data_IF_364004501837
#
_entry.id   IF_364004501837
#
_cell.length_a   1.000
_cell.length_b   1.000
_cell.length_c   1.000
_cell.angle_alpha   90.00
_cell.angle_beta   90.00
_cell.angle_gamma   90.00
#
_symmetry.space_group_name_H-M   'P 1'
#
loop_
_entity.id
_entity.type
_entity.pdbx_description
1 polymer ?
#
# COMPACT_ATOMS: atom_id res chain seq x y z
N UNK A 1 25.63 3.39 21.33
CA UNK A 1 25.92 4.47 20.14
C UNK A 1 27.43 4.77 19.95
N UNK A 2 28.24 5.09 20.63
CA UNK A 2 29.28 6.02 20.58
C UNK A 2 30.52 4.50 20.61
N UNK A 3 30.00 3.30 20.93
CA UNK A 3 30.24 2.05 20.32
C UNK A 3 30.62 1.41 18.94
N UNK A 4 29.50 2.16 18.17
CA UNK A 4 29.08 1.65 16.89
C UNK A 4 29.65 3.10 16.11
N UNK A 5 30.10 3.70 16.54
CA UNK A 5 30.91 5.52 15.74
C UNK A 5 29.37 5.97 15.51
N UNK A 6 28.28 5.56 15.66
CA UNK A 6 27.37 6.33 15.34
C UNK A 6 26.85 7.82 15.97
N UNK A 7 26.76 8.67 15.33
CA UNK A 7 26.28 10.71 15.53
C UNK A 7 25.33 10.87 16.31
N UNK A 8 24.85 11.28 17.38
CA UNK A 8 23.33 11.44 17.85
C UNK A 8 23.22 12.77 16.90
N UNK A 9 21.54 12.71 16.75
CA UNK A 9 21.40 13.58 15.81
C UNK A 9 20.33 14.18 16.67
N UNK A 10 19.14 15.55 16.11
CA UNK A 10 18.15 16.27 16.66
C UNK A 10 17.48 16.58 15.38
N UNK A 11 16.35 15.85 14.64
CA UNK A 11 15.32 16.07 13.90
C UNK A 11 14.48 16.71 13.99
N UNK A 12 14.89 18.26 13.10
CA UNK A 12 13.68 19.17 12.97
C UNK A 12 13.13 19.79 11.63
N UNK A 13 13.03 18.19 10.69
CA UNK A 13 12.56 18.44 9.55
C UNK A 13 11.51 17.29 9.19
N UNK A 14 10.73 16.63 10.26
CA UNK A 14 9.55 16.01 10.23
C UNK A 14 9.93 14.32 10.19
N UNK A 15 9.41 13.74 9.05
CA UNK A 15 9.37 12.57 9.05
C UNK A 15 10.22 12.23 8.00
N UNK A 16 11.97 11.57 8.55
CA UNK A 16 13.28 11.97 7.34
C UNK A 16 13.46 10.17 7.72
N UNK A 17 13.51 9.45 5.85
CA UNK A 17 14.05 8.10 5.75
C UNK A 17 15.15 7.97 6.40
N UNK A 18 15.98 8.53 6.13
CA UNK A 18 17.30 8.69 6.33
C UNK A 18 17.76 8.60 8.01
N UNK A 19 16.54 9.52 8.94
CA UNK A 19 16.51 9.12 10.34
C UNK A 19 16.14 8.13 11.22
N UNK A 20 15.70 7.21 10.49
CA UNK A 20 14.89 5.81 10.64
C UNK A 20 13.26 6.34 11.11
N UNK A 21 13.20 7.46 10.19
CA UNK A 21 11.25 7.76 10.22
C UNK A 21 10.65 8.33 11.69
N UNK A 22 10.24 7.15 12.29
CA UNK A 22 9.48 7.63 13.48
C UNK A 22 10.00 7.10 15.09
N UNK A 23 9.88 8.04 16.15
CA UNK A 23 10.38 7.51 17.33
C UNK A 23 9.29 6.77 18.22
N UNK A 24 9.22 5.93 18.97
CA UNK A 24 7.95 5.43 19.38
C UNK A 24 8.00 6.09 20.92
N UNK A 25 6.68 5.98 21.48
CA UNK A 25 7.22 6.21 22.88
C UNK A 25 7.29 5.45 23.85
N UNK A 26 7.37 5.50 25.09
CA UNK A 26 8.14 4.73 26.29
C UNK A 26 6.99 3.13 26.15
N UNK A 27 5.53 3.93 26.12
CA UNK A 27 4.49 2.65 26.20
C UNK A 27 4.55 1.37 25.19
N UNK A 28 5.01 2.11 24.10
CA UNK A 28 5.10 1.31 22.82
C UNK A 28 6.45 0.29 22.73
N UNK A 29 7.71 1.03 23.26
CA UNK A 29 8.95 0.34 23.92
C UNK A 29 8.80 -0.66 24.53
N UNK A 30 8.46 -0.37 25.66
CA UNK A 30 7.52 -1.15 26.86
C UNK A 30 6.94 -2.90 26.37
N UNK A 31 6.10 -2.08 25.68
CA UNK A 31 5.25 -3.11 24.69
C UNK A 31 5.96 -4.15 23.98
N UNK A 32 7.16 -3.48 23.00
CA UNK A 32 7.47 -4.27 22.11
C UNK A 32 8.92 -5.15 22.82
N UNK A 33 9.02 -4.32 24.04
CA UNK A 33 10.04 -5.25 25.05
C UNK A 33 9.50 -6.45 24.87
N UNK A 34 8.22 -6.10 25.64
CA UNK A 34 7.40 -7.60 26.29
C UNK A 34 7.10 -8.48 25.40
N UNK A 35 6.73 -7.98 23.99
CA UNK A 35 6.16 -9.17 22.88
C UNK A 35 7.71 -10.14 22.76
N UNK A 36 8.98 -9.74 22.66
CA UNK A 36 10.13 -10.07 22.63
C UNK A 36 10.56 -11.18 23.14
N UNK A 37 10.35 -10.83 24.77
CA UNK A 37 10.05 -11.88 26.26
C UNK A 37 9.37 -13.35 25.82
N UNK A 38 8.58 -13.00 25.82
CA UNK A 38 7.55 -14.17 25.39
C UNK A 38 7.14 -14.55 23.94
N UNK A 39 6.57 -15.85 23.77
CA UNK A 39 6.08 -16.56 22.85
C UNK A 39 4.36 -16.23 22.96
N UNK A 40 4.12 -16.39 21.71
CA UNK A 40 3.04 -16.07 21.39
C UNK A 40 2.41 -17.12 20.21
N UNK A 41 1.21 -17.73 20.20
CA UNK A 41 0.41 -18.56 18.41
C UNK A 41 0.59 -17.61 17.83
N UNK A 42 1.38 -17.78 16.65
CA UNK A 42 1.72 -16.43 15.56
C UNK A 42 0.39 -16.35 14.83
N UNK A 43 -0.34 -17.69 14.75
CA UNK A 43 -1.44 -17.37 13.54
C UNK A 43 -2.46 -16.69 14.77
N UNK A 44 -2.90 -16.30 15.33
CA UNK A 44 -3.39 -16.08 16.65
C UNK A 44 -3.19 -14.75 16.41
N UNK A 45 -2.17 -14.29 16.57
CA UNK A 45 -1.46 -13.02 16.76
C UNK A 45 -1.91 -12.07 15.21
N UNK A 46 -1.80 -12.80 14.51
CA UNK A 46 -2.16 -12.27 13.14
C UNK A 46 -3.61 -12.15 12.98
N UNK A 47 -4.17 -13.06 12.86
CA UNK A 47 -5.88 -12.91 12.93
C UNK A 47 -6.56 -11.99 13.85
N UNK A 48 -5.85 -11.99 15.26
CA UNK A 48 -6.62 -10.91 16.05
C UNK A 48 -5.97 -9.37 16.06
N UNK A 49 -5.01 -9.25 15.66
CA UNK A 49 -4.76 -8.06 15.75
C UNK A 49 -5.24 -7.45 13.97
N UNK A 50 -5.31 -8.79 12.55
CA UNK A 50 -6.34 -8.01 11.67
C UNK A 50 -7.73 -7.80 12.19
N UNK A 51 -8.02 -8.36 12.81
CA UNK A 51 -9.75 -7.81 13.54
C UNK A 51 -9.93 -6.97 14.32
N UNK A 52 -8.64 -6.60 15.22
CA UNK A 52 -9.04 -5.47 15.69
C UNK A 52 -8.51 -4.17 14.92
N UNK A 53 -7.96 -4.11 14.16
CA UNK A 53 -7.70 -3.37 13.25
C UNK A 53 -8.79 -3.05 12.14
N UNK A 54 -9.37 -3.87 11.38
CA UNK A 54 -10.29 -4.11 10.41
C UNK A 54 -11.75 -3.90 11.34
N UNK A 55 -12.05 -3.61 12.97
CA UNK A 55 -12.64 -2.90 13.61
C UNK A 55 -12.53 -1.39 13.77
N UNK A 56 -11.21 -0.90 13.73
CA UNK A 56 -11.05 0.35 13.66
C UNK A 56 -11.18 1.00 12.38
N UNK A 57 -11.02 0.56 11.42
CA UNK A 57 -10.95 0.82 9.89
C UNK A 57 -12.69 0.60 9.21
N UNK A 58 -13.48 0.07 9.75
CA UNK A 58 -14.35 -0.23 9.69
C UNK A 58 -14.72 -1.13 8.04
N UNK A 59 -13.49 -2.00 8.10
CA UNK A 59 -13.36 -2.81 6.65
C UNK A 59 -13.80 -4.07 7.25
N UNK A 60 -13.59 -5.10 5.79
CA UNK A 60 -14.17 -6.27 6.38
C UNK A 60 -12.98 -7.60 6.82
N UNK A 61 -11.48 -6.96 6.53
CA UNK A 61 -10.64 -7.91 6.94
C UNK A 61 -9.29 -6.73 6.93
N UNK A 62 -8.37 -7.07 7.55
CA UNK A 62 -6.94 -6.26 7.64
C UNK A 62 -6.12 -7.25 7.94
N UNK A 63 -4.85 -7.27 7.47
CA UNK A 63 -3.31 -7.81 7.62
C UNK A 63 -2.55 -6.85 7.81
N UNK A 64 -1.86 -7.41 8.67
CA UNK A 64 -0.41 -6.29 9.23
C UNK A 64 0.91 -7.32 8.25
N UNK A 65 1.34 -6.60 7.84
CA UNK A 65 2.87 -7.02 6.81
C UNK A 65 4.12 -6.06 7.44
N UNK A 66 5.21 -6.63 6.80
CA UNK A 66 6.72 -5.93 7.33
C UNK A 66 6.54 -4.43 7.15
N UNK A 67 6.05 -4.09 5.60
CA UNK A 67 6.04 -3.02 5.33
C UNK A 67 4.98 -2.62 3.84
N UNK A 68 5.12 -1.12 3.60
CA UNK A 68 4.41 -1.01 2.61
C UNK A 68 4.49 -1.77 1.25
N UNK A 69 5.35 -1.90 0.70
CA UNK A 69 6.40 -2.90 -0.22
C UNK A 69 5.88 -4.02 0.04
N UNK A 70 5.74 -4.87 1.26
CA UNK A 70 5.28 -6.27 1.10
C UNK A 70 3.60 -6.29 0.77
N UNK A 71 3.49 -4.95 1.62
CA UNK A 71 1.70 -5.14 1.06
C UNK A 71 1.44 -4.67 0.15
N UNK A 72 2.11 -3.98 -1.07
CA UNK A 72 1.33 -3.87 -2.68
C UNK A 72 2.18 -5.33 -3.21
N UNK A 73 2.99 -6.14 -3.22
CA UNK A 73 3.47 -7.29 -3.67
C UNK A 73 2.38 -8.43 -3.13
N UNK A 74 1.84 -8.40 -2.05
CA UNK A 74 1.05 -9.22 -1.35
C UNK A 74 -0.41 -9.36 -1.90
N UNK A 75 -0.59 -7.89 -2.18
CA UNK A 75 -1.86 -7.76 -2.33
C UNK A 75 -2.35 -7.82 -4.23
N UNK A 76 -1.14 -7.87 -4.92
CA UNK A 76 -0.81 -7.81 -5.97
C UNK A 76 -1.13 -9.39 -6.64
N UNK A 77 -0.60 -9.79 -5.70
CA UNK A 77 -0.06 -12.05 -5.50
C UNK A 77 -1.23 -12.23 -5.57
N UNK A 78 -2.53 -11.87 -4.49
CA UNK A 78 -3.82 -12.22 -3.80
C UNK A 78 -5.05 -11.92 -4.94
N UNK A 79 -4.73 -10.99 -5.49
CA UNK A 79 -5.88 -10.69 -6.81
C UNK A 79 -5.42 -11.69 -7.99
N UNK A 80 -3.81 -12.13 -8.05
CA UNK A 80 -3.43 -13.10 -9.28
C UNK A 80 -3.94 -14.32 -9.30
N UNK A 81 -3.50 -14.79 -7.54
CA UNK A 81 -3.77 -16.15 -7.02
C UNK A 81 -5.36 -16.65 -6.72
N UNK A 82 -5.79 -16.15 -6.31
CA UNK A 82 -6.88 -16.20 -5.49
C UNK A 82 -7.59 -17.84 -5.21
N UNK A 83 -7.85 -18.10 -5.35
CA UNK A 83 -8.69 -19.80 -5.11
C UNK A 83 -7.65 -20.98 -5.92
N UNK A 84 -6.67 -20.69 -6.77
CA UNK A 84 -5.92 -21.42 -7.43
C UNK A 84 -4.83 -21.49 -6.73
N UNK A 85 -4.87 -22.93 -6.03
CA UNK A 85 -3.64 -23.48 -5.13
C UNK A 85 -2.15 -23.86 -5.54
N UNK A 86 -2.04 -23.96 -7.13
CA UNK A 86 -1.13 -24.40 -7.59
C UNK A 86 -0.38 -22.79 -7.85
N UNK A 87 -0.70 -21.69 -8.26
CA UNK A 87 -0.15 -20.46 -8.49
C UNK A 87 0.45 -19.57 -6.95
N UNK A 88 -0.31 -20.18 -5.57
CA UNK A 88 -0.11 -20.12 -4.13
C UNK A 88 1.64 -20.45 -4.25
N UNK A 89 1.50 -21.25 -4.52
CA UNK A 89 3.28 -22.28 -4.50
C UNK A 89 4.03 -21.88 -5.30
N UNK A 90 3.71 -21.48 -6.83
CA UNK A 90 4.06 -21.34 -8.10
C UNK A 90 4.09 -20.16 -9.10
N UNK A 91 3.91 -18.97 -8.22
CA UNK A 91 3.33 -17.64 -8.96
C UNK A 91 4.38 -17.41 -10.00
N UNK A 92 5.88 -17.40 -9.60
CA UNK A 92 7.22 -16.77 -10.77
C UNK A 92 7.57 -18.42 -11.50
N UNK A 93 6.94 -19.32 -11.14
CA UNK A 93 7.67 -20.46 -11.94
C UNK A 93 7.39 -21.40 -13.16
N UNK A 94 6.13 -20.09 -13.69
CA UNK A 94 6.27 -20.30 -15.56
C UNK A 94 5.26 -18.78 -15.74
N UNK A 95 5.63 -18.63 -16.98
CA UNK A 95 4.53 -17.79 -17.23
C UNK A 95 3.02 -17.60 -17.23
N UNK A 96 2.61 -16.39 -16.56
CA UNK A 96 1.18 -16.94 -16.02
C UNK A 96 -0.01 -17.07 -17.40
N UNK A 97 -1.07 -17.69 -17.22
CA UNK A 97 -1.87 -18.01 -18.44
C UNK A 97 -2.88 -17.06 -17.70
N UNK A 98 -3.47 -15.92 -16.29
CA UNK A 98 -4.00 -15.68 -16.05
C UNK A 98 -4.58 -14.56 -15.93
N UNK A 99 -4.92 -13.45 -16.01
CA UNK A 99 -4.59 -12.10 -16.04
C UNK A 99 -4.03 -11.50 -15.21
N UNK A 100 -3.17 -10.72 -15.23
CA UNK A 100 -2.25 -9.98 -13.96
C UNK A 100 -1.79 -8.71 -14.38
N UNK A 101 -2.34 -7.89 -15.20
CA UNK A 101 -2.34 -6.77 -15.46
C UNK A 101 -2.73 -6.05 -14.30
N UNK A 102 -1.70 -5.00 -14.02
CA UNK A 102 -2.39 -3.94 -12.56
C UNK A 102 -2.10 -2.79 -13.40
N UNK A 103 -3.21 -1.90 -13.43
CA UNK A 103 -3.86 -0.48 -13.85
C UNK A 103 -3.33 0.11 -12.73
N UNK A 104 -2.49 1.16 -12.98
CA UNK A 104 -2.24 2.40 -12.08
C UNK A 104 -2.12 3.59 -13.11
N UNK A 105 -2.64 4.72 -12.16
CA UNK A 105 -2.37 6.72 -12.94
C UNK A 105 -0.88 6.51 -12.83
N UNK A 106 -0.34 6.85 -13.68
CA UNK A 106 0.75 7.35 -14.19
C UNK A 106 1.94 8.09 -13.12
N UNK A 107 1.28 9.52 -12.61
CA UNK A 107 1.65 10.02 -11.48
C UNK A 107 1.69 9.02 -10.21
N UNK A 108 1.28 8.08 -9.84
CA UNK A 108 1.68 7.09 -8.75
C UNK A 108 2.56 6.24 -8.81
N UNK A 109 3.38 5.89 -10.24
CA UNK A 109 4.45 5.18 -10.37
C UNK A 109 5.42 6.10 -10.04
N UNK A 110 5.52 5.91 -8.43
CA UNK A 110 7.04 7.13 -8.25
C UNK A 110 7.65 5.63 -7.71
N UNK A 111 9.14 6.56 -7.47
CA UNK A 111 10.00 6.40 -6.29
C UNK A 111 10.18 6.24 -4.97
N UNK A 112 9.65 5.47 -3.94
CA UNK A 112 9.89 5.82 -2.73
C UNK A 112 10.79 5.80 -1.94
N UNK A 113 12.24 5.03 -2.50
CA UNK A 113 12.95 3.73 -1.90
C UNK A 113 13.16 2.96 -2.82
N UNK A 114 11.88 2.12 -3.55
CA UNK A 114 11.80 1.56 -4.53
C UNK A 114 11.21 1.71 -5.83
N UNK A 115 11.06 1.35 -6.47
CA UNK A 115 9.83 1.36 -7.66
C UNK A 115 8.89 1.01 -7.58
N UNK A 116 7.43 1.50 -7.37
CA UNK A 116 6.41 1.03 -7.46
C UNK A 116 6.20 -0.43 -8.04
N UNK A 117 6.40 0.00 -9.62
CA UNK A 117 6.59 -1.25 -10.65
C UNK A 117 7.14 -2.51 -10.02
N UNK A 118 8.54 -2.02 -9.20
CA UNK A 118 9.17 -3.76 -9.02
C UNK A 118 8.11 -4.07 -8.04
N UNK A 119 7.49 -3.41 -7.19
CA UNK A 119 6.28 -4.61 -6.15
C UNK A 119 5.44 -5.14 -6.71
N UNK A 120 5.00 -4.35 -7.49
CA UNK A 120 3.92 -5.26 -8.79
C UNK A 120 4.48 -6.13 -9.54
N UNK A 121 5.55 -6.28 -9.90
CA UNK A 121 6.36 -7.28 -10.42
C UNK A 121 6.61 -8.26 -9.75
N UNK A 122 7.33 -7.88 -8.51
CA UNK A 122 7.54 -9.11 -7.59
C UNK A 122 6.09 -9.99 -6.84
N UNK A 123 5.16 -9.20 -7.21
CA UNK A 123 3.74 -9.99 -6.89
C UNK A 123 2.71 -10.27 -7.79
N UNK A 124 4.03 -10.97 -9.14
CA UNK A 124 2.98 -11.55 -10.38
C UNK A 124 2.87 -10.68 -11.40
N UNK A 125 2.18 -9.27 -10.66
CA UNK A 125 1.84 -8.48 -11.74
C UNK A 125 2.69 -7.38 -13.12
N UNK A 126 2.30 -7.13 -14.00
CA UNK A 126 2.49 -6.47 -15.19
C UNK A 126 2.16 -5.41 -14.92
N UNK A 127 2.73 -4.59 -14.77
CA UNK A 127 1.97 -3.11 -14.59
C UNK A 127 1.80 -2.15 -16.19
N UNK A 128 0.62 -1.66 -15.68
CA UNK A 128 0.15 -0.64 -17.00
C UNK A 128 -0.14 0.42 -16.30
N UNK A 129 -0.03 1.75 -17.33
CA UNK A 129 0.11 3.10 -16.66
C UNK A 129 -0.74 3.62 -17.31
N UNK A 130 -1.55 4.25 -17.06
CA UNK A 130 -3.19 5.15 -17.10
C UNK A 130 -2.55 6.56 -17.17
N UNK A 131 -2.99 7.42 -18.11
CA UNK A 131 -2.67 9.29 -18.29
C UNK A 131 -1.28 9.17 -17.94
N UNK A 132 -1.00 10.42 -17.54
CA UNK A 132 -0.08 11.31 -17.61
C UNK A 132 0.65 11.73 -15.81
N UNK A 133 2.38 11.96 -16.00
CA UNK A 133 2.42 12.05 -14.34
C UNK A 133 1.96 13.11 -13.78
N UNK A 134 1.37 14.33 -14.21
CA UNK A 134 0.14 14.89 -13.52
C UNK A 134 -1.34 14.99 -14.04
N UNK A 135 -1.36 14.03 -14.34
CA UNK A 135 -3.08 13.66 -14.43
C UNK A 135 -3.22 12.41 -15.55
N UNK A 136 -4.34 12.12 -14.26
CA UNK A 136 -5.38 10.95 -14.93
C UNK A 136 -6.54 11.03 -14.95
N UNK A 137 -7.46 11.10 -15.98
CA UNK A 137 -8.95 11.03 -16.08
C UNK A 137 -9.47 9.55 -15.68
N UNK A 138 -10.47 9.77 -15.42
CA UNK A 138 -11.34 8.14 -15.34
C UNK A 138 -11.49 7.75 -16.57
N UNK A 139 -12.02 8.36 -17.82
CA UNK A 139 -11.71 7.30 -18.52
C UNK A 139 -10.54 6.93 -19.54
N UNK A 140 -9.09 7.88 -19.03
CA UNK A 140 -8.15 7.30 -19.00
C UNK A 140 -7.19 5.59 -18.55
N UNK A 141 -7.96 6.11 -17.98
CA UNK A 141 -7.99 4.63 -16.31
C UNK A 141 -8.60 3.67 -16.61
N UNK A 142 -10.07 3.93 -17.63
CA UNK A 142 -11.09 2.52 -17.63
C UNK A 142 -10.73 2.48 -19.71
N UNK A 143 -9.93 3.28 -19.88
CA UNK A 143 -8.98 2.73 -21.23
C UNK A 143 -8.10 1.80 -21.31
N UNK A 144 -7.21 2.05 -20.45
CA UNK A 144 -6.32 0.95 -20.09
C UNK A 144 -6.37 -0.20 -19.48
N UNK A 145 -7.94 -0.28 -19.02
CA UNK A 145 -8.17 -1.93 -18.93
C UNK A 145 -8.77 -2.50 -20.06
N UNK A 146 -8.20 -3.68 -20.30
CA UNK A 146 -8.04 -4.88 -21.14
C UNK A 146 -9.36 -5.72 -21.51
N UNK A 147 -10.08 -6.31 -22.39
CA UNK A 147 -10.92 -7.79 -22.00
C UNK A 147 -10.23 -8.29 -21.32
N UNK A 148 -9.00 -9.26 -21.47
CA UNK A 148 -8.04 -10.22 -20.35
C UNK A 148 -8.62 -9.67 -18.98
N UNK A 149 -8.99 -7.97 -18.85
CA UNK A 149 -8.64 -8.32 -17.11
C UNK A 149 -10.52 -7.76 -17.20
N UNK A 150 -11.31 -7.95 -18.15
CA UNK A 150 -12.48 -7.97 -17.74
C UNK A 150 -13.48 -9.03 -17.58
N UNK A 151 -13.17 -10.26 -17.23
CA UNK A 151 -13.16 -11.54 -17.40
C UNK A 151 -13.06 -11.78 -15.24
N UNK A 152 -12.64 -10.59 -14.95
CA UNK A 152 -12.62 -11.01 -13.44
C UNK A 152 -12.59 -9.45 -13.07
N UNK A 153 -13.29 -8.99 -12.58
CA UNK A 153 -13.86 -7.73 -11.72
C UNK A 153 -12.45 -7.51 -10.43
N UNK A 154 -11.40 -8.35 -10.02
CA UNK A 154 -10.85 -8.05 -8.96
C UNK A 154 -9.56 -7.65 -9.53
N UNK A 155 -9.01 -8.02 -10.75
CA UNK A 155 -7.86 -7.19 -11.48
C UNK A 155 -7.84 -6.17 -11.77
N UNK A 156 -8.92 -5.47 -11.94
CA UNK A 156 -9.41 -4.09 -12.75
C UNK A 156 -8.71 -2.98 -12.10
N UNK A 157 -8.58 -2.45 -10.96
CA UNK A 157 -7.69 -1.63 -10.44
C UNK A 157 -6.99 -2.13 -9.14
N UNK A 158 -5.90 -2.04 -8.61
CA UNK A 158 -5.24 -1.74 -7.81
C UNK A 158 -5.31 -0.65 -6.67
N UNK A 159 -6.40 0.17 -6.32
CA UNK A 159 -6.24 1.76 -5.55
C UNK A 159 -5.46 1.49 -4.19
N UNK A 160 -4.01 1.60 -4.26
CA UNK A 160 -3.68 1.46 -3.40
C UNK A 160 -3.93 3.23 -2.36
N UNK A 161 -4.58 4.02 -3.63
CA UNK A 161 -5.21 5.18 -2.58
C UNK A 161 -6.41 5.86 -2.93
N UNK A 162 -6.87 5.40 -4.20
CA UNK A 162 -8.37 6.11 -4.65
C UNK A 162 -9.74 5.46 -3.26
N UNK A 163 -9.98 6.57 -2.97
CA UNK A 163 -11.31 6.63 -2.28
C UNK A 163 -12.57 6.43 -3.33
N UNK A 164 -13.78 5.52 -2.23
CA UNK A 164 -14.89 5.16 -3.80
C UNK A 164 -15.04 6.22 -4.07
N UNK A 165 -15.71 6.36 -5.46
CA UNK A 165 -16.69 7.08 -6.27
C UNK A 165 -17.59 7.98 -5.62
N UNK A 166 -18.16 7.51 -4.98
CA UNK A 166 -19.60 7.51 -3.92
C UNK A 166 -18.98 9.29 -3.26
N UNK A 167 -18.09 10.11 -3.38
CA UNK A 167 -18.28 11.19 -2.54
C UNK A 167 -17.59 12.20 -3.81
N UNK A 168 -17.74 12.26 -4.79
CA UNK A 168 -17.67 13.33 -5.84
C UNK A 168 -19.02 14.02 -5.92
N UNK A 169 -19.72 14.62 -5.42
CA UNK A 169 -21.12 15.12 -5.20
C UNK A 169 -21.29 15.91 -4.37
N UNK A 170 -20.09 17.06 -4.17
CA UNK A 170 -19.96 18.60 -3.42
C UNK A 170 -18.67 19.28 -3.91
N UNK A 171 -18.86 19.84 -4.73
CA UNK A 171 -18.30 21.09 -5.22
C UNK A 171 -18.06 21.96 -4.05
N UNK A 172 -16.35 22.66 -4.03
CA UNK A 172 -16.16 23.50 -3.03
C UNK A 172 -16.84 25.05 -3.37
N UNK A 173 -17.20 25.47 -2.36
CA UNK A 173 -17.86 26.70 -2.47
C UNK A 173 -16.75 27.85 -2.20
N UNK A 174 -17.06 28.77 -3.00
CA UNK A 174 -15.64 29.70 -2.73
C UNK A 174 -15.61 30.87 -1.31
N UNK A 175 -14.47 29.99 -0.82
CA UNK A 175 -14.04 31.22 0.64
C UNK A 175 -14.08 32.63 0.23
N UNK A 176 -14.71 33.51 0.44
CA UNK A 176 -14.07 35.39 0.51
C UNK A 176 -13.43 35.66 1.09
N UNK A 177 -12.05 35.76 0.29
CA UNK A 177 -10.95 36.46 0.72
C UNK A 177 -11.20 38.15 1.97
N UNK A 178 -11.06 37.63 2.76
CA UNK A 178 -11.14 39.09 3.66
C UNK A 178 -9.81 39.85 3.91
N UNK A 179 -9.15 41.15 3.23
CA UNK A 179 -8.31 41.48 3.94
C UNK A 179 -8.44 42.13 4.90
N UNK A 180 -7.46 42.04 5.53
CA UNK A 180 -6.98 42.74 7.05
C UNK A 180 -5.74 43.07 7.13
N UNK A 181 -5.40 44.29 7.05
CA UNK A 181 -3.66 45.05 7.27
C UNK A 181 -3.77 44.58 8.75
N UNK A 182 -1.93 44.74 8.88
CA UNK A 182 -1.39 44.77 9.61
C UNK A 182 0.43 45.06 9.22
#
# INVERSE_FOLDING_TARGET
MKKYGLKPVINASGRMTILGVSTPSSEVIDTVKYGLDHYFEMKDLVDKTGAYIAGLLKVENALVVSCASAGIAQSVAAVIVKDNDWLVDNLHAAPLTVPHQIVVPKGHNVNYGAPVGSMVALGGGQLVEAGYSNECSPAQLAAAITPQDRGDPLCKIAPLCAEEPSRCGAGPQPLRASMASR
#
